data_IF_621572810216
#
_entry.id   IF_621572810216
#
_cell.length_a   1.000
_cell.length_b   1.000
_cell.length_c   1.000
_cell.angle_alpha   90.00
_cell.angle_beta   90.00
_cell.angle_gamma   90.00
#
_symmetry.space_group_name_H-M   'P 1'
#
loop_
_entity.id
_entity.type
_entity.pdbx_description
1 polymer ?
#
# COMPACT_ATOMS: atom_id res chain seq x y z
N UNK A 1 8.39 -31.73 -2.23
CA UNK A 1 8.08 -30.16 -2.45
C UNK A 1 7.83 -29.48 -3.87
N UNK A 2 6.49 -29.00 -3.98
CA UNK A 2 6.07 -29.05 -5.10
C UNK A 2 6.62 -27.62 -5.71
N UNK A 3 7.42 -27.41 -6.61
CA UNK A 3 8.02 -26.22 -7.60
C UNK A 3 6.84 -24.80 -7.66
N UNK A 4 6.34 -23.55 -7.39
CA UNK A 4 5.57 -23.33 -7.75
C UNK A 4 6.09 -22.15 -8.62
N UNK A 5 5.72 -22.62 -9.90
CA UNK A 5 6.21 -22.05 -10.98
C UNK A 5 5.02 -20.71 -10.87
N UNK A 6 5.57 -19.34 -11.13
CA UNK A 6 4.89 -18.11 -11.07
C UNK A 6 4.90 -17.90 -12.07
N UNK A 7 4.31 -17.14 -13.24
CA UNK A 7 4.03 -16.71 -14.67
C UNK A 7 4.62 -15.29 -14.68
N UNK A 8 4.89 -15.05 -13.53
CA UNK A 8 5.81 -13.86 -13.36
C UNK A 8 6.46 -13.08 -12.60
N UNK A 9 7.77 -12.78 -12.63
CA UNK A 9 8.59 -12.48 -11.22
C UNK A 9 7.61 -11.99 -9.93
N UNK A 10 8.54 -12.62 -8.80
CA UNK A 10 7.68 -12.58 -7.02
C UNK A 10 7.61 -11.15 -6.82
N UNK A 11 8.68 -10.69 -7.39
CA UNK A 11 8.64 -8.74 -7.13
C UNK A 11 7.68 -8.15 -8.09
N UNK A 12 7.67 -8.15 -9.07
CA UNK A 12 6.45 -7.61 -9.92
C UNK A 12 5.04 -8.30 -9.57
N UNK A 13 4.54 -8.89 -8.71
CA UNK A 13 3.67 -10.03 -8.21
C UNK A 13 3.28 -8.74 -6.91
N UNK A 14 4.65 -8.36 -6.48
CA UNK A 14 4.76 -7.56 -5.15
C UNK A 14 4.60 -6.17 -5.30
N UNK A 15 4.67 -5.49 -5.96
CA UNK A 15 4.59 -4.17 -6.68
C UNK A 15 3.10 -4.00 -7.45
N UNK A 16 2.72 -5.11 -7.99
CA UNK A 16 0.98 -5.14 -8.10
C UNK A 16 0.41 -5.08 -7.00
N UNK A 17 0.51 -6.21 -5.59
CA UNK A 17 -0.22 -6.33 -4.96
C UNK A 17 -0.91 -4.77 -4.01
N UNK A 18 0.82 -4.14 -3.96
CA UNK A 18 0.87 -2.84 -3.58
C UNK A 18 0.34 -1.45 -4.20
N UNK A 19 0.41 -1.53 -5.24
CA UNK A 19 -0.30 -0.89 -6.33
C UNK A 19 -2.09 -1.07 -5.97
N UNK A 20 -2.50 -2.11 -6.36
CA UNK A 20 -4.08 -2.28 -5.90
C UNK A 20 -4.59 -1.95 -4.17
N UNK A 21 -3.56 -2.45 -3.65
CA UNK A 21 -3.49 -1.96 -2.11
C UNK A 21 -3.59 -0.25 -2.00
N UNK A 22 -3.07 0.41 -2.39
CA UNK A 22 -3.04 2.05 -2.44
C UNK A 22 -4.02 2.32 -3.37
N UNK A 23 -4.21 1.64 -4.70
CA UNK A 23 -6.11 2.67 -5.20
C UNK A 23 -7.05 2.15 -4.17
N UNK A 24 -7.46 0.57 -3.89
CA UNK A 24 -8.48 0.11 -3.26
C UNK A 24 -8.73 1.14 -1.73
N UNK A 25 -7.49 1.11 -0.86
CA UNK A 25 -7.85 2.10 0.27
C UNK A 25 -7.66 3.83 0.12
N UNK A 26 -7.33 4.34 -0.99
CA UNK A 26 -7.20 5.48 -1.37
C UNK A 26 -9.21 5.67 -1.86
N UNK A 27 -9.25 4.72 -2.58
CA UNK A 27 -10.92 4.68 -3.41
C UNK A 27 -12.03 4.46 -2.08
N UNK A 28 -11.81 3.89 -0.69
CA UNK A 28 -12.61 3.45 0.54
C UNK A 28 -12.50 4.71 1.18
N UNK A 29 -10.89 5.45 1.04
CA UNK A 29 -10.74 6.61 2.15
C UNK A 29 -11.72 7.62 1.64
N UNK A 30 -11.67 7.99 0.43
CA UNK A 30 -12.32 9.30 -0.45
C UNK A 30 -14.20 8.37 -0.07
N UNK A 31 -14.44 7.68 0.01
CA UNK A 31 -15.88 7.26 0.23
C UNK A 31 -16.57 7.43 1.39
N UNK A 32 -15.21 7.05 2.41
CA UNK A 32 -15.70 7.24 3.89
C UNK A 32 -15.39 8.84 4.21
N UNK A 33 -14.57 9.54 3.65
CA UNK A 33 -14.75 11.09 3.75
C UNK A 33 -16.01 11.83 2.89
N UNK A 34 -16.47 11.25 1.67
CA UNK A 34 -17.71 11.68 0.88
C UNK A 34 -18.89 11.22 2.12
N UNK A 35 -19.06 10.32 2.55
CA UNK A 35 -20.03 9.58 3.46
C UNK A 35 -20.40 10.50 4.48
N UNK A 36 -19.48 10.66 5.52
CA UNK A 36 -19.09 10.83 6.73
C UNK A 36 -19.04 12.81 6.97
N UNK A 37 -18.58 13.07 5.87
CA UNK A 37 -17.62 14.75 5.31
C UNK A 37 -16.73 15.06 6.74
N UNK A 38 -16.42 14.05 7.49
CA UNK A 38 -15.17 13.86 7.89
C UNK A 38 -13.91 13.69 7.72
N UNK A 39 -13.15 14.47 7.51
CA UNK A 39 -12.07 14.47 6.50
C UNK A 39 -10.89 13.72 6.90
N UNK A 40 -10.64 13.56 8.45
CA UNK A 40 -9.97 13.33 9.62
C UNK A 40 -10.05 11.47 9.47
N UNK A 41 -11.38 11.10 9.21
CA UNK A 41 -11.83 9.65 9.23
C UNK A 41 -11.71 9.26 8.52
N UNK A 42 -11.39 9.80 6.83
CA UNK A 42 -11.42 9.01 5.55
C UNK A 42 -9.74 9.09 5.60
N UNK A 43 -9.07 10.02 6.08
CA UNK A 43 -7.19 9.68 6.36
C UNK A 43 -7.13 8.91 7.03
N UNK A 44 -7.73 8.50 8.40
CA UNK A 44 -7.18 7.27 9.14
C UNK A 44 -7.36 6.27 8.38
N UNK A 45 -8.72 6.37 8.06
CA UNK A 45 -9.41 4.95 7.16
C UNK A 45 -8.83 4.24 5.92
N UNK A 46 -7.84 5.08 5.11
CA UNK A 46 -7.11 4.88 4.33
C UNK A 46 -5.88 4.37 4.79
N UNK A 47 -5.08 4.97 5.30
CA UNK A 47 -3.75 4.89 6.70
C UNK A 47 -3.70 3.33 6.74
N UNK A 48 -5.44 3.06 7.53
CA UNK A 48 -5.04 2.07 8.40
C UNK A 48 -5.42 1.10 7.24
N UNK A 49 -6.23 0.62 6.43
CA UNK A 49 -6.85 0.08 5.20
C UNK A 49 -5.11 -0.03 4.38
N UNK A 50 -4.26 0.62 4.25
CA UNK A 50 -3.07 0.72 3.54
C UNK A 50 -2.17 -0.15 4.13
N UNK A 51 -1.71 0.48 5.28
CA UNK A 51 -1.09 -0.40 6.33
C UNK A 51 -1.48 -2.35 6.80
N UNK A 52 -2.64 -2.30 6.68
CA UNK A 52 -2.95 -3.61 6.26
C UNK A 52 -2.76 -4.36 5.52
N UNK A 53 -3.10 -3.62 4.02
CA UNK A 53 -2.49 -4.08 2.75
C UNK A 53 -1.61 -4.49 2.80
N UNK A 54 -0.33 -3.47 3.02
CA UNK A 54 0.88 -3.77 3.01
C UNK A 54 1.60 -4.77 3.85
N UNK A 55 0.93 -4.82 5.06
CA UNK A 55 1.56 -6.07 6.23
C UNK A 55 0.84 -7.37 5.13
N UNK A 56 -0.17 -7.85 5.09
CA UNK A 56 -0.63 -8.90 3.79
C UNK A 56 0.52 -8.93 2.81
N UNK A 57 0.81 -8.13 2.05
CA UNK A 57 1.54 -7.84 0.33
C UNK A 57 2.92 -8.79 1.32
N UNK A 58 3.53 -8.11 2.27
CA UNK A 58 5.23 -8.53 2.96
C UNK A 58 5.00 -9.59 3.24
N UNK A 59 3.81 -10.23 3.92
CA UNK A 59 3.23 -11.54 4.51
C UNK A 59 4.14 -12.52 3.55
N UNK A 60 2.45 -12.11 2.28
CA UNK A 60 2.82 -13.26 0.96
C UNK A 60 4.07 -12.96 0.37
N UNK A 61 4.49 -12.24 0.31
CA UNK A 61 5.64 -12.11 -0.39
C UNK A 61 7.26 -12.61 0.39
N UNK A 62 7.05 -13.01 1.73
CA UNK A 62 8.03 -13.73 2.50
C UNK A 62 7.87 -15.46 2.06
N UNK A 63 6.52 -15.46 1.98
CA UNK A 63 6.16 -16.99 1.59
C UNK A 63 6.45 -17.01 0.00
N UNK A 64 6.10 -16.50 -0.74
CA UNK A 64 6.58 -16.51 -2.20
C UNK A 64 8.14 -16.56 -1.86
N UNK A 65 8.69 -15.96 -1.79
CA UNK A 65 10.68 -15.38 -1.61
C UNK A 65 10.92 -16.96 -1.01
N UNK A 66 10.69 -17.69 0.05
CA UNK A 66 10.87 -19.15 -0.05
C UNK A 66 10.97 -19.92 -0.74
N UNK A 67 9.64 -19.96 -1.55
CA UNK A 67 9.52 -21.05 -2.75
C UNK A 67 10.00 -20.97 -3.61
N UNK A 68 10.34 -19.99 -3.87
CA UNK A 68 11.64 -19.46 -5.22
C UNK A 68 12.95 -19.27 -4.70
N UNK A 69 13.47 -19.90 -3.42
CA UNK A 69 14.75 -19.71 -3.19
C UNK A 69 15.34 -18.61 -3.50
N UNK A 70 14.37 -17.56 -3.23
CA UNK A 70 15.25 -15.73 -3.33
C UNK A 70 16.26 -15.51 -2.38
N UNK A 71 17.42 -15.07 -2.94
CA UNK A 71 18.38 -14.76 -1.96
C UNK A 71 18.14 -13.56 -0.90
N UNK A 72 18.71 -13.35 0.39
CA UNK A 72 18.22 -12.54 1.33
C UNK A 72 18.66 -11.31 0.89
N UNK A 73 19.01 -10.89 -0.01
CA UNK A 73 19.31 -9.44 -0.55
C UNK A 73 18.91 -8.77 -1.42
N UNK A 74 18.16 -9.88 -2.88
CA UNK A 74 16.92 -9.37 -3.12
C UNK A 74 15.60 -8.89 -2.65
N UNK A 75 15.27 -9.76 -1.29
CA UNK A 75 14.53 -9.94 -0.55
C UNK A 75 14.26 -8.55 -0.07
N UNK A 76 15.55 -8.35 1.01
CA UNK A 76 15.69 -6.90 1.37
C UNK A 76 15.60 -5.98 0.89
N UNK A 77 16.62 -5.82 -0.21
CA UNK A 77 15.97 -4.52 -1.67
C UNK A 77 14.40 -4.35 -1.85
N UNK A 78 14.01 -5.12 -1.97
CA UNK A 78 12.37 -5.45 -2.14
C UNK A 78 11.73 -4.82 -1.20
N UNK A 79 12.21 -5.48 0.21
CA UNK A 79 11.42 -4.71 1.86
C UNK A 79 11.32 -3.34 1.52
N UNK A 80 12.86 -2.80 1.56
CA UNK A 80 13.18 -1.35 1.76
C UNK A 80 12.47 -0.60 0.64
N UNK A 81 12.66 -0.95 -0.42
CA UNK A 81 11.41 -0.11 -1.67
C UNK A 81 10.23 -0.10 -1.67
N UNK A 82 9.36 -1.22 -1.04
CA UNK A 82 8.13 -1.44 -0.81
C UNK A 82 7.56 -0.53 0.70
N UNK A 83 8.83 -0.09 1.89
CA UNK A 83 8.54 1.00 2.88
C UNK A 83 8.75 2.16 2.16
N UNK A 84 9.79 2.59 0.84
CA UNK A 84 9.93 3.96 0.90
C UNK A 84 8.26 4.23 -0.12
N UNK A 85 8.16 3.22 -0.73
CA UNK A 85 6.43 3.50 -1.70
C UNK A 85 5.45 3.91 -0.58
N UNK A 86 5.43 2.98 0.45
CA UNK A 86 4.58 3.49 1.22
C UNK A 86 4.74 4.50 2.11
N UNK A 87 5.47 5.02 2.23
CA UNK A 87 6.06 6.40 2.92
C UNK A 87 5.57 7.41 1.81
N UNK A 88 6.03 7.34 0.58
CA UNK A 88 5.70 8.09 -0.44
C UNK A 88 3.91 8.31 -0.67
N UNK A 89 3.30 7.36 -0.53
CA UNK A 89 2.09 6.63 -0.81
C UNK A 89 1.29 7.51 1.06
N UNK A 90 1.59 8.05 1.87
CA UNK A 90 1.35 8.00 3.20
C UNK A 90 1.72 9.74 2.70
N UNK A 91 2.36 10.14 2.25
CA UNK A 91 2.88 11.29 2.02
C UNK A 91 2.10 12.10 1.56
N UNK A 92 1.38 11.17 0.07
CA UNK A 92 0.46 11.59 -1.02
C UNK A 92 -1.19 11.77 -0.53
N UNK A 93 -1.49 10.69 0.59
CA UNK A 93 -2.60 10.83 1.30
C UNK A 93 -3.07 12.10 2.35
N UNK A 94 -1.59 12.58 2.81
CA UNK A 94 -1.25 13.58 3.96
C UNK A 94 -2.12 14.75 2.58
N UNK A 95 -0.98 14.79 2.06
CA UNK A 95 -1.39 16.32 1.54
C UNK A 95 -3.02 16.35 0.56
N UNK A 96 -3.36 15.19 0.15
CA UNK A 96 -4.74 15.01 -0.20
C UNK A 96 -5.82 15.12 0.87
N UNK A 97 -5.72 14.84 1.97
CA UNK A 97 -6.69 14.82 3.28
C UNK A 97 -6.27 16.26 3.67
N UNK A 98 -5.10 17.07 3.58
CA UNK A 98 -4.91 18.28 4.07
C UNK A 98 -5.50 19.17 3.94
N UNK A 99 -6.28 19.62 5.24
CA UNK A 99 -7.19 21.09 4.66
C UNK A 99 -6.62 22.24 4.12
N UNK A 100 -6.71 22.43 2.73
CA UNK A 100 -6.51 23.51 2.11
C UNK A 100 -7.46 24.57 2.67
N UNK A 101 -6.27 25.96 3.23
CA UNK A 101 -7.37 27.16 3.88
C UNK A 101 -7.52 27.67 2.78
N UNK A 102 -7.64 27.42 1.41
CA UNK A 102 -8.59 28.23 0.57
C UNK A 102 -10.34 27.78 0.32
N UNK A 103 -10.50 27.23 1.35
CA UNK A 103 -12.34 27.24 1.78
C UNK A 103 -12.90 28.07 2.81
N UNK A 104 -12.09 29.47 2.78
CA UNK A 104 -12.28 30.42 3.79
C UNK A 104 -12.90 31.88 3.19
N UNK A 105 -12.99 31.75 2.14
CA UNK A 105 -13.50 32.91 1.47
C UNK A 105 -14.85 32.61 0.35
N UNK A 106 -16.06 32.43 1.74
CA UNK A 106 -17.25 32.37 1.04
C UNK A 106 -18.03 32.82 2.07
#
# INVERSE_FOLDING_TARGET
MDVVYYSYPVDAILYMYLGATAVVSLIIGLLVWHLFKRRAVGFWTTLVLSFVGLSLSLVWFQNASVAVFMGTLPWLINLVFSLLLYGLFVGIIYVAFRPRKLDRVK
#
